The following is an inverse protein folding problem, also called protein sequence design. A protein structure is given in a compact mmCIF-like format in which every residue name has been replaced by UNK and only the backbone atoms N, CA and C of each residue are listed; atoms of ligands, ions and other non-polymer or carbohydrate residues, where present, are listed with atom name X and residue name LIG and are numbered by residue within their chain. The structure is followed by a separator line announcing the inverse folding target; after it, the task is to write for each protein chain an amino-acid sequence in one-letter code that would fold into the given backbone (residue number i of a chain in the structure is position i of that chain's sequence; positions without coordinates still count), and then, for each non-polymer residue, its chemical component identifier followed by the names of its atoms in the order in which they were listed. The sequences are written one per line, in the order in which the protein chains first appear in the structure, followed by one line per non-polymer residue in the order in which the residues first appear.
data_IF_270610671573
#
_entry.id   IF_270610671573
#
_cell.length_a   1.000
_cell.length_b   1.000
_cell.length_c   1.000
_cell.angle_alpha   90.00
_cell.angle_beta   90.00
_cell.angle_gamma   90.00
#
_symmetry.space_group_name_H-M   'P 1'
#
loop_
_entity.id
_entity.type
_entity.pdbx_description
1 polymer ?
#
# COMPACT_ATOMS: atom_id res chain seq x y z
N UNK A 1 20.16 4.57 -4.39
CA UNK A 1 19.45 3.85 -2.81
C UNK A 1 20.94 3.09 -2.49
N UNK A 2 20.69 2.51 -1.14
CA UNK A 2 21.79 1.38 -0.26
C UNK A 2 20.83 0.44 -0.70
N UNK A 3 19.67 0.23 -1.24
CA UNK A 3 19.21 -1.05 -2.00
C UNK A 3 18.03 -0.85 -2.31
N UNK A 4 17.38 -2.63 -2.91
CA UNK A 4 16.37 -2.53 -4.27
C UNK A 4 14.43 -2.56 -3.28
N UNK A 5 13.86 -2.06 -4.43
CA UNK A 5 12.55 -2.20 -4.27
C UNK A 5 12.32 -1.52 -3.00
N UNK A 6 12.46 -0.06 -2.91
CA UNK A 6 11.82 1.02 -2.35
C UNK A 6 9.96 1.13 -2.40
N UNK A 7 9.07 0.27 -1.81
CA UNK A 7 7.81 0.01 -1.87
C UNK A 7 6.70 1.06 -1.42
N UNK A 8 6.87 1.70 -0.42
CA UNK A 8 6.12 2.69 -0.41
C UNK A 8 7.00 4.21 0.29
N UNK A 9 5.86 5.10 0.11
CA UNK A 9 7.04 6.53 0.62
C UNK A 9 6.23 7.35 1.04
N UNK A 10 6.17 7.99 2.04
CA UNK A 10 6.08 8.82 3.03
C UNK A 10 6.92 10.16 3.33
N UNK A 11 6.06 10.83 3.58
CA UNK A 11 7.05 12.28 4.04
C UNK A 11 6.96 13.06 5.32
N UNK A 12 7.61 13.02 5.60
CA UNK A 12 7.54 13.83 7.32
C UNK A 12 7.52 15.19 7.16
N UNK A 13 7.40 16.12 8.64
CA UNK A 13 7.21 17.64 8.77
C UNK A 13 8.23 18.36 8.18
N UNK A 14 9.57 17.75 8.03
CA UNK A 14 10.34 18.43 7.63
C UNK A 14 10.58 18.55 6.21
N UNK A 15 9.90 17.24 5.14
CA UNK A 15 9.84 17.04 3.65
C UNK A 15 10.69 16.04 3.28
N UNK A 16 11.69 15.38 4.23
CA UNK A 16 11.88 14.04 4.31
C UNK A 16 11.30 13.16 3.66
N UNK A 17 12.00 12.65 2.91
CA UNK A 17 10.99 11.03 2.46
C UNK A 17 11.59 9.67 2.82
N UNK A 18 10.38 9.21 3.31
CA UNK A 18 10.90 8.23 3.85
C UNK A 18 10.32 6.75 3.11
N UNK A 19 11.24 5.34 3.24
CA UNK A 19 10.89 4.09 2.13
C UNK A 19 11.92 3.28 3.27
N UNK A 20 10.92 1.68 2.74
CA UNK A 20 11.45 0.77 3.67
C UNK A 20 11.93 -0.19 2.14
N UNK A 21 13.44 -0.67 2.12
CA UNK A 21 13.63 -1.41 1.14
C UNK A 21 13.17 -3.21 1.26
N UNK A 22 14.18 -3.84 -0.08
CA UNK A 22 13.66 -5.27 -0.17
C UNK A 22 14.51 -6.08 1.33
N UNK A 23 15.65 -5.47 2.09
CA UNK A 23 16.26 -5.99 2.86
C UNK A 23 16.01 -5.88 4.07
N UNK A 24 14.95 -5.56 4.40
CA UNK A 24 14.38 -4.67 5.66
C UNK A 24 15.29 -3.41 5.92
N UNK A 25 15.79 -2.48 5.42
CA UNK A 25 16.26 -1.42 5.89
C UNK A 25 15.03 -0.45 5.84
N UNK A 26 14.99 0.88 6.41
CA UNK A 26 14.31 1.74 6.42
C UNK A 26 15.22 2.87 6.19
N UNK A 27 14.64 3.90 4.85
CA UNK A 27 15.62 4.75 4.88
C UNK A 27 15.01 6.63 5.02
N UNK A 28 15.87 7.26 4.98
CA UNK A 28 15.08 8.60 5.05
C UNK A 28 15.84 8.78 3.95
N UNK A 29 15.54 9.97 3.33
CA UNK A 29 16.00 11.05 1.89
C UNK A 29 16.11 11.82 1.90
N UNK A 30 16.72 13.46 1.88
CA UNK A 30 16.68 14.42 1.95
C UNK A 30 16.13 14.96 0.62
N UNK A 31 15.01 15.36 0.39
CA UNK A 31 14.94 15.67 -1.02
C UNK A 31 15.33 16.66 -1.51
N UNK A 32 16.39 17.55 -1.14
CA UNK A 32 17.12 18.73 -1.93
C UNK A 32 18.12 18.36 -2.45
N UNK A 33 18.66 17.13 -2.20
CA UNK A 33 20.19 16.44 -2.27
C UNK A 33 20.03 15.19 -2.34
N UNK A 34 19.02 14.23 -2.59
CA UNK A 34 18.89 13.03 -2.40
C UNK A 34 19.75 12.29 -1.60
N UNK A 35 20.73 13.00 -0.75
CA UNK A 35 21.22 12.11 0.25
C UNK A 35 20.28 11.21 1.15
N UNK A 36 20.83 9.76 1.00
CA UNK A 36 20.40 8.60 1.93
C UNK A 36 20.72 8.43 2.81
N UNK A 37 19.88 7.88 4.10
CA UNK A 37 20.37 7.73 5.48
C UNK A 37 20.07 6.61 5.61
N UNK A 38 20.59 5.59 6.05
CA UNK A 38 19.52 4.09 7.07
C UNK A 38 19.53 4.40 8.01
N UNK A 39 18.10 4.23 8.73
CA UNK A 39 17.65 5.19 10.09
C UNK A 39 17.36 3.70 10.99
N UNK A 40 16.97 2.35 10.51
CA UNK A 40 17.08 1.48 11.10
C UNK A 40 16.68 -0.08 10.22
N UNK A 41 17.00 -1.15 11.10
CA UNK A 41 16.09 -2.42 10.36
C UNK A 41 15.18 -3.04 10.81
N UNK A 42 14.36 -3.42 10.01
CA UNK A 42 13.16 -4.25 10.67
C UNK A 42 13.20 -5.57 10.06
N UNK A 43 12.78 -7.16 10.80
CA UNK A 43 12.59 -8.07 10.52
C UNK A 43 11.39 -8.09 9.03
N UNK A 44 11.57 -8.98 8.19
CA UNK A 44 10.86 -8.84 6.88
C UNK A 44 10.52 -7.66 5.69
N UNK A 45 9.75 -7.85 5.02
CA UNK A 45 10.01 -6.82 4.03
C UNK A 45 9.15 -5.96 4.55
N UNK A 46 9.26 -4.43 4.68
CA UNK A 46 8.60 -3.08 5.24
C UNK A 46 8.02 -2.94 4.09
N UNK A 47 6.45 -2.57 4.14
CA UNK A 47 5.98 -2.34 2.97
C UNK A 47 5.19 -1.01 2.98
N UNK A 48 3.53 -0.87 3.77
CA UNK A 48 3.49 0.25 3.45
C UNK A 48 3.71 0.90 5.56
N UNK A 49 3.83 2.69 4.91
CA UNK A 49 4.31 3.39 6.23
C UNK A 49 3.59 4.31 6.13
N UNK A 50 4.00 5.09 7.75
CA UNK A 50 3.01 5.94 8.18
C UNK A 50 3.70 6.65 9.12
N UNK A 51 4.07 8.34 9.29
CA UNK A 51 4.58 9.25 10.25
C UNK A 51 3.63 9.31 11.12
N UNK A 52 4.42 8.82 12.42
CA UNK A 52 3.23 8.06 13.69
C UNK A 52 2.95 10.33 14.24
N UNK A 53 1.92 10.53 15.02
CA UNK A 53 2.09 11.54 15.54
C UNK A 53 2.92 12.31 16.58
N UNK A 54 3.67 10.56 17.04
CA UNK A 54 4.40 10.80 18.50
C UNK A 54 6.04 10.79 17.92
N UNK A 55 6.07 10.75 16.07
CA UNK A 55 7.31 10.92 15.74
C UNK A 55 7.84 9.84 15.41
N UNK A 56 7.02 8.50 15.12
CA UNK A 56 7.82 7.26 15.45
C UNK A 56 7.30 7.18 13.63
N UNK A 57 7.71 5.94 13.14
CA UNK A 57 7.66 5.58 11.51
C UNK A 57 6.86 3.73 12.32
N UNK A 58 5.24 4.65 11.64
CA UNK A 58 4.65 3.07 11.43
C UNK A 58 4.85 2.06 10.21
N UNK A 59 5.38 0.73 10.33
CA UNK A 59 5.68 0.01 9.41
C UNK A 59 4.69 -1.50 9.36
N UNK A 60 4.30 -1.56 7.65
CA UNK A 60 3.77 -3.01 8.01
C UNK A 60 4.85 -3.20 7.25
N UNK A 61 4.99 -5.38 8.25
CA UNK A 61 6.10 -6.15 7.96
C UNK A 61 5.03 -6.92 6.99
N UNK A 62 5.81 -7.73 6.49
CA UNK A 62 5.53 -9.11 5.58
C UNK A 62 6.95 -10.32 6.14
N UNK A 63 6.80 -11.27 6.59
CA UNK A 63 6.08 -11.46 8.31
C UNK A 63 6.53 -10.21 9.05
N UNK A 64 5.55 -10.07 10.20
CA UNK A 64 6.36 -9.23 11.33
C UNK A 64 5.00 -8.53 11.89
N UNK A 65 4.07 -8.24 11.12
CA UNK A 65 2.30 -7.59 11.10
C UNK A 65 3.08 -6.05 11.60
N UNK A 66 2.16 -4.81 12.55
CA UNK A 66 2.30 -3.82 12.82
C UNK A 66 3.48 -3.13 13.41
N UNK A 67 4.74 -2.76 13.08
CA UNK A 67 5.47 -2.32 13.84
C UNK A 67 5.76 -0.98 14.37
N UNK A 68 6.53 -0.27 15.01
CA UNK A 68 6.89 1.53 14.94
C UNK A 68 8.17 1.26 15.27
N UNK A 69 9.24 2.38 14.48
CA UNK A 69 10.49 2.36 14.59
C UNK A 69 10.75 3.95 14.99
N UNK A 70 11.44 4.09 16.08
CA UNK A 70 12.16 5.49 16.60
C UNK A 70 12.79 6.00 15.30
N UNK A 71 12.82 6.82 14.51
CA UNK A 71 14.00 7.31 14.01
C UNK A 71 15.27 8.13 14.61
N UNK A 72 14.91 8.40 15.77
CA UNK A 72 16.27 8.78 16.70
C UNK A 72 16.97 7.98 17.22
N UNK A 73 16.95 6.67 17.70
CA UNK A 73 17.30 5.53 17.85
C UNK A 73 17.53 4.40 17.06
N UNK A 74 16.72 4.14 16.40
CA UNK A 74 16.30 3.13 15.35
C UNK A 74 15.82 1.80 15.82
N UNK A 75 15.40 1.98 17.68
CA UNK A 75 14.47 1.34 17.83
C UNK A 75 13.31 0.99 17.19
N UNK A 76 13.06 -0.25 17.56
CA UNK A 76 11.93 -0.98 16.70
C UNK A 76 10.38 -1.49 17.88
N UNK A 77 9.41 -0.98 18.09
CA UNK A 77 8.48 -1.84 18.59
C UNK A 77 7.51 -2.67 17.90
N UNK A 78 7.00 -3.74 18.19
CA UNK A 78 6.24 -4.66 17.46
C UNK A 78 5.06 -4.26 18.40
N UNK A 79 4.12 -3.49 17.19
CA UNK A 79 2.48 -3.09 18.18
C UNK A 79 1.66 -4.23 17.54
N UNK A 80 1.46 -4.55 16.79
CA UNK A 80 0.77 -6.19 16.67
C UNK A 80 1.16 -7.48 15.78
N UNK A 81 1.37 -8.44 16.22
CA UNK A 81 2.24 -9.59 15.41
C UNK A 81 1.07 -10.31 14.96
N UNK A 82 -0.39 -10.51 15.84
CA UNK A 82 -1.63 -11.14 15.95
C UNK A 82 -2.50 -10.70 16.32
N UNK A 83 -3.59 -11.78 15.25
CA UNK A 83 -4.91 -11.06 15.24
C UNK A 83 -5.65 -12.07 15.71
N UNK A 84 -6.95 -11.99 16.64
CA UNK A 84 -7.80 -13.65 17.09
C UNK A 84 -7.02 -15.01 17.08
N UNK A 85 -5.70 -15.11 17.63
CA UNK A 85 -4.78 -16.01 17.90
C UNK A 85 -3.99 -16.56 16.37
N UNK A 86 -3.92 -15.74 15.44
CA UNK A 86 -3.39 -15.87 14.16
C UNK A 86 -2.61 -15.01 13.80
N UNK A 87 -1.23 -15.24 13.45
CA UNK A 87 -0.32 -14.57 13.28
C UNK A 87 -0.07 -13.26 11.93
N UNK A 88 -0.27 -12.38 11.54
CA UNK A 88 -0.16 -11.33 10.66
C UNK A 88 1.01 -12.14 9.77
N UNK A 89 0.50 -12.35 8.43
CA UNK A 89 1.33 -12.76 7.12
C UNK A 89 1.83 -12.07 6.22
N UNK A 90 1.05 -11.01 5.92
CA UNK A 90 1.74 -9.87 4.89
C UNK A 90 0.63 -8.58 4.93
N UNK A 91 1.02 -8.07 6.30
CA UNK A 91 0.98 -6.51 6.93
C UNK A 91 0.78 -5.92 5.52
N UNK A 92 0.15 -4.87 5.18
CA UNK A 92 0.57 -4.29 3.64
C UNK A 92 0.34 -2.96 3.73
N UNK A 93 -0.58 -1.99 4.77
CA UNK A 93 -0.61 -0.37 4.30
C UNK A 93 -1.26 0.08 5.71
N UNK A 94 -0.78 0.95 6.36
CA UNK A 94 -1.21 1.65 7.53
C UNK A 94 -1.44 3.25 7.51
N UNK A 95 -2.34 3.70 8.49
CA UNK A 95 -2.68 5.14 8.56
C UNK A 95 -3.11 5.18 9.68
N UNK A 96 -2.59 6.42 10.75
CA UNK A 96 -3.09 6.73 11.78
C UNK A 96 -4.02 7.91 11.94
N UNK A 97 -5.03 8.22 12.39
CA UNK A 97 -5.87 8.90 12.62
C UNK A 97 -5.51 9.99 13.67
N UNK A 98 -6.23 11.16 13.48
CA UNK A 98 -5.81 12.16 14.56
C UNK A 98 -6.06 11.89 16.53
N UNK A 99 -6.57 10.92 16.44
CA UNK A 99 -7.13 10.74 17.37
C UNK A 99 -6.13 9.33 18.55
N UNK A 100 -5.58 9.13 17.54
CA UNK A 100 -4.62 8.15 17.77
C UNK A 100 -4.68 6.29 17.36
N UNK A 101 -5.93 6.42 16.69
CA UNK A 101 -6.44 5.25 16.27
C UNK A 101 -5.67 4.46 15.24
N UNK A 102 -5.26 3.78 14.92
CA UNK A 102 -4.39 3.07 13.83
C UNK A 102 -5.49 2.06 12.95
N UNK A 103 -5.85 2.81 11.21
CA UNK A 103 -6.03 0.92 10.62
C UNK A 103 -5.11 1.13 9.94
N UNK A 104 -4.59 -0.71 9.46
CA UNK A 104 -4.08 -1.15 8.98
C UNK A 104 -4.71 -2.50 8.11
N UNK A 105 -4.11 -2.67 7.25
CA UNK A 105 -4.67 -4.06 6.18
C UNK A 105 -3.38 -5.29 6.43
N UNK A 106 -4.13 -6.21 5.90
CA UNK A 106 -2.74 -7.11 5.63
C UNK A 106 -3.78 -8.01 4.14
N UNK A 107 -2.95 -8.19 3.26
CA UNK A 107 -3.28 -8.36 1.99
C UNK A 107 -3.86 -9.70 1.56
N UNK A 108 -3.20 -10.89 2.58
CA UNK A 108 -3.27 -12.29 2.93
C UNK A 108 -3.38 -12.69 4.25
N UNK A 109 -3.87 -13.53 4.63
CA UNK A 109 -3.41 -14.44 5.65
C UNK A 109 -2.96 -15.57 5.27
N UNK A 110 -2.79 -16.18 4.63
CA UNK A 110 -2.21 -17.20 3.83
C UNK A 110 -0.68 -17.20 3.51
N UNK A 111 -0.15 -16.41 2.86
CA UNK A 111 0.99 -16.10 2.15
C UNK A 111 2.01 -15.00 3.03
N UNK A 112 3.10 -14.47 2.86
CA UNK A 112 3.95 -13.79 3.01
C UNK A 112 4.34 -13.11 1.75
N UNK A 113 5.37 -12.12 1.99
CA UNK A 113 5.60 -11.05 0.78
C UNK A 113 6.53 -12.03 -0.32
N UNK A 114 7.09 -12.73 -0.27
CA UNK A 114 8.31 -13.39 -0.86
C UNK A 114 7.50 -14.85 -1.86
N UNK A 115 5.80 -15.05 -1.65
CA UNK A 115 4.55 -15.50 -2.62
C UNK A 115 4.02 -14.60 -2.80
N UNK A 116 3.98 -13.30 -2.75
CA UNK A 116 2.82 -12.02 -2.92
C UNK A 116 1.74 -12.55 -4.46
N UNK A 117 2.37 -13.45 -5.51
CA UNK A 117 1.22 -14.52 -6.71
C UNK A 117 0.38 -14.76 -5.87
N UNK A 118 1.21 -15.15 -4.58
CA UNK A 118 -0.03 -17.09 -4.37
C UNK A 118 -1.12 -16.28 -4.21
N UNK A 119 -1.82 -15.20 -3.52
CA UNK A 119 -3.18 -14.71 -3.58
C UNK A 119 -3.70 -15.10 -5.13
N UNK A 120 -3.18 -14.31 -5.99
CA UNK A 120 -3.95 -14.02 -7.06
C UNK A 120 -4.14 -15.52 -8.05
N UNK A 121 -2.85 -16.59 -7.82
CA UNK A 121 -3.44 -18.16 -7.98
C UNK A 121 -4.30 -18.74 -6.92
N UNK A 122 -4.32 -18.18 -5.42
CA UNK A 122 -5.43 -18.82 -4.67
C UNK A 122 -6.75 -18.49 -5.20
N UNK A 123 -7.06 -17.16 -5.60
CA UNK A 123 -8.04 -16.36 -5.91
C UNK A 123 -9.26 -16.46 -4.94
N UNK A 124 -9.04 -16.37 -3.16
CA UNK A 124 -9.62 -16.19 -2.42
C UNK A 124 -9.77 -14.80 -1.68
N UNK A 125 -10.65 -14.31 -1.03
CA UNK A 125 -10.63 -13.06 -0.02
C UNK A 125 -10.04 -12.95 1.06
N UNK A 126 -8.60 -13.26 1.63
CA UNK A 126 -8.42 -13.61 3.26
C UNK A 126 -7.66 -12.26 3.40
N UNK A 127 -7.67 -11.01 2.67
CA UNK A 127 -7.44 -9.87 3.11
C UNK A 127 -8.65 -9.06 4.46
N UNK A 128 -7.97 -8.43 5.04
CA UNK A 128 -8.91 -7.60 6.12
C UNK A 128 -8.33 -6.67 6.21
N UNK A 129 -8.88 -5.68 6.84
CA UNK A 129 -8.69 -4.25 7.47
C UNK A 129 -8.66 -4.18 8.91
N UNK A 130 -7.58 -4.07 10.14
CA UNK A 130 -8.06 -4.03 11.09
C UNK A 130 -7.88 -2.30 11.80
N UNK A 131 -8.72 -2.25 13.19
CA UNK A 131 -8.48 -1.50 13.76
C UNK A 131 -7.50 -1.61 14.93
N UNK A 132 -6.53 -0.84 15.47
CA UNK A 132 -5.98 -0.45 16.81
C UNK A 132 -6.47 0.76 17.55
N UNK A 133 -6.85 0.43 18.30
CA UNK A 133 -6.97 1.89 19.54
C UNK A 133 -5.79 1.96 20.68
N UNK A 134 -6.11 3.31 20.51
CA UNK A 134 -4.97 3.42 21.65
C UNK A 134 -4.55 2.96 22.78
N UNK A 135 -5.08 2.05 23.59
CA UNK A 135 -5.49 1.31 24.58
C UNK A 135 -4.72 -0.46 24.14
N UNK A 136 -4.35 -0.14 22.59
CA UNK A 136 -4.00 -1.65 22.32
C UNK A 136 -4.94 -2.50 21.66
N UNK A 137 -6.27 -2.27 22.21
CA UNK A 137 -6.69 -3.21 21.39
C UNK A 137 -6.69 -3.16 20.01
N UNK A 138 -7.04 -4.39 19.36
CA UNK A 138 -7.32 -4.88 17.67
C UNK A 138 -8.69 -4.75 17.50
N UNK A 139 -9.24 -4.90 16.56
CA UNK A 139 -10.12 -5.38 15.74
C UNK A 139 -10.39 -5.34 14.21
N UNK A 140 -10.62 -6.92 13.97
CA UNK A 140 -11.19 -6.99 12.69
C UNK A 140 -12.31 -5.75 12.39
N UNK A 141 -12.33 -5.12 11.54
CA UNK A 141 -13.49 -4.22 10.82
C UNK A 141 -13.71 -4.54 9.42
N UNK A 142 -13.07 -4.75 8.41
CA UNK A 142 -14.12 -5.34 7.51
C UNK A 142 -12.56 -6.64 6.73
N UNK A 143 -13.30 -7.78 7.21
CA UNK A 143 -13.11 -8.74 6.96
C UNK A 143 -13.18 -9.87 5.43
N UNK A 144 -12.55 -10.32 4.64
CA UNK A 144 -12.87 -11.03 3.70
C UNK A 144 -12.44 -10.25 2.31
N UNK A 145 -11.51 -9.48 2.27
CA UNK A 145 -10.71 -8.50 1.18
C UNK A 145 -9.95 -9.38 -0.04
N UNK A 146 -10.12 -9.17 -1.40
CA UNK A 146 -9.34 -9.68 -2.40
C UNK A 146 -8.10 -8.81 -2.20
N UNK A 147 -7.50 -9.14 -1.64
CA UNK A 147 -5.87 -8.67 -1.78
C UNK A 147 -5.84 -7.28 -1.17
N UNK A 148 -6.52 -6.67 0.58
CA UNK A 148 -6.49 -5.64 0.85
C UNK A 148 -5.06 -5.10 1.08
N UNK A 149 -4.94 -3.63 0.36
CA UNK A 149 -3.39 -3.00 0.40
C UNK A 149 -4.02 -1.59 0.54
N UNK A 150 -3.31 -0.49 0.25
CA UNK A 150 -2.90 1.34 0.68
C UNK A 150 -4.62 1.19 1.25
N UNK A 151 -4.50 2.16 2.32
CA UNK A 151 -5.83 2.31 3.25
C UNK A 151 -5.39 4.08 3.77
N UNK A 152 -6.01 5.25 3.39
CA UNK A 152 -5.98 6.36 3.56
C UNK A 152 -7.25 7.26 4.12
N UNK A 153 -6.76 7.67 5.29
CA UNK A 153 -8.38 8.69 5.53
C UNK A 153 -8.86 9.62 4.29
N UNK A 154 -10.25 10.25 4.47
CA UNK A 154 -10.87 10.95 3.63
C UNK A 154 -10.64 12.36 4.55
N UNK A 155 -9.71 13.28 3.58
CA UNK A 155 -9.65 15.04 4.01
C UNK A 155 -10.67 15.39 5.23
N UNK A 156 -12.03 15.35 5.11
CA UNK A 156 -12.81 15.24 6.04
C UNK A 156 -13.09 14.63 7.33
N UNK A 157 -11.68 13.16 7.09
CA UNK A 157 -11.87 12.38 8.02
C UNK A 157 -13.15 11.53 8.51
N UNK A 158 -14.23 11.84 7.43
CA UNK A 158 -15.50 10.94 7.38
C UNK A 158 -15.38 9.50 6.95
N UNK A 159 -14.21 8.81 6.58
CA UNK A 159 -14.34 7.72 5.58
C UNK A 159 -13.10 7.44 5.60
N UNK A 160 -12.54 6.25 5.38
CA UNK A 160 -11.15 5.58 5.39
C UNK A 160 -11.17 5.25 3.51
N UNK A 161 -10.42 5.63 2.57
CA UNK A 161 -10.63 4.76 1.41
C UNK A 161 -9.58 3.55 1.17
N UNK A 162 -9.72 2.71 0.59
CA UNK A 162 -8.92 1.71 1.17
C UNK A 162 -8.96 0.27 -0.56
N UNK A 163 -7.43 0.23 -0.51
CA UNK A 163 -7.91 -0.27 -2.08
C UNK A 163 -8.07 -2.00 -1.98
N UNK A 164 -8.28 -3.15 -2.95
CA UNK A 164 -8.57 -4.44 -3.32
C UNK A 164 -8.08 -4.40 -4.61
N UNK A 165 -6.67 -4.92 -4.67
CA UNK A 165 -5.36 -5.07 -5.65
C UNK A 165 -6.01 -6.09 -6.61
N UNK A 166 -6.72 -7.06 -5.93
CA UNK A 166 -7.01 -8.52 -7.29
C UNK A 166 -8.44 -8.28 -7.70
N UNK A 167 -9.49 -7.14 -6.49
CA UNK A 167 -10.64 -6.82 -7.43
C UNK A 167 -10.83 -5.90 -7.83
N UNK A 168 -9.80 -5.14 -8.11
CA UNK A 168 -9.47 -3.60 -8.71
C UNK A 168 -10.32 -2.59 -8.45
N UNK A 169 -10.37 -2.52 -7.16
CA UNK A 169 -11.42 -1.67 -7.01
C UNK A 169 -11.06 -0.87 -5.55
N UNK A 170 -11.56 0.42 -4.98
CA UNK A 170 -11.36 0.89 -4.35
C UNK A 170 -12.90 1.22 -3.46
N UNK A 171 -12.93 1.13 -2.12
CA UNK A 171 -13.87 1.16 -1.23
C UNK A 171 -13.71 1.96 0.14
N UNK A 172 -15.05 2.55 0.08
CA UNK A 172 -15.05 3.37 1.66
C UNK A 172 -15.11 3.06 2.55
N UNK A 173 -14.65 2.57 4.01
CA UNK A 173 -15.49 2.07 5.56
C UNK A 173 -15.67 3.61 5.94
N UNK A 174 -16.84 3.70 6.40
CA UNK A 174 -16.99 4.68 6.88
C UNK A 174 -16.89 5.21 8.12
N UNK A 175 -16.67 5.88 9.15
CA UNK A 175 -16.27 6.04 10.35
C UNK A 175 -17.41 6.90 11.33
N UNK A 176 -18.29 8.22 10.39
CA UNK A 176 -18.79 8.62 10.53
C UNK A 176 -20.45 9.05 10.18
N UNK A 177 -21.05 9.16 10.83
CA UNK A 177 -22.59 9.60 10.01
C UNK A 177 -23.35 8.37 10.02
N UNK A 178 -24.33 8.13 9.30
CA UNK A 178 -25.50 7.16 9.28
C UNK A 178 -25.03 6.21 8.84
N UNK A 179 -23.86 6.15 7.73
CA UNK A 179 -23.21 5.07 7.46
C UNK A 179 -21.96 4.35 8.11
N UNK A 180 -21.78 4.94 9.65
CA UNK A 180 -20.91 4.61 10.22
C UNK A 180 -20.88 3.28 10.43
N UNK A 181 -19.17 2.21 10.25
CA UNK A 181 -19.03 1.31 10.62
C UNK A 181 -19.85 0.05 8.75
N UNK A 182 -20.21 0.78 8.32
CA UNK A 182 -20.37 0.22 7.05
C UNK A 182 -19.17 0.37 5.67
N UNK A 183 -19.15 -0.19 4.80
CA UNK A 183 -18.48 -0.37 2.78
C UNK A 183 -19.48 0.03 2.58
N UNK A 184 -18.85 1.16 1.30
CA UNK A 184 -19.58 1.13 0.35
C UNK A 184 -18.52 1.50 -1.09
N UNK A 185 -18.88 0.90 -2.02
CA UNK A 185 -17.57 0.87 -3.55
C UNK A 185 -17.56 2.58 -3.94
N UNK A 186 -16.44 3.12 -3.75
CA UNK A 186 -15.91 4.31 -4.51
C UNK A 186 -15.50 4.48 -6.31
N UNK A 187 -14.64 3.23 -6.15
CA UNK A 187 -14.24 2.97 -7.57
C UNK A 187 -13.91 1.53 -8.26
N UNK A 188 -14.89 0.99 -9.29
CA UNK A 188 -14.60 -0.71 -9.52
C UNK A 188 -14.65 -0.95 -10.95
N UNK A 189 -14.12 -1.75 -11.16
CA UNK A 189 -13.97 -1.63 -12.82
C UNK A 189 -12.54 -1.21 -13.08
N UNK A 190 -11.28 -0.98 -12.20
CA UNK A 190 -10.25 0.16 -12.47
C UNK A 190 -9.55 -1.10 -13.61
N UNK A 191 -8.28 -0.46 -14.38
CA UNK A 191 -7.94 -0.74 -15.83
C UNK A 191 -6.77 -1.21 -15.06
N UNK A 192 -6.46 -1.21 -14.00
CA UNK A 192 -5.06 -1.58 -13.28
C UNK A 192 -5.22 -2.26 -12.02
N UNK A 193 -4.39 -2.86 -11.37
CA UNK A 193 -4.30 -3.38 -9.97
C UNK A 193 -3.97 -1.99 -9.12
N UNK A 194 -5.19 -1.63 -8.45
CA UNK A 194 -4.49 -0.33 -7.00
C UNK A 194 -3.84 -1.13 -6.15
N UNK A 195 -2.93 -0.54 -5.49
CA UNK A 195 -2.01 -0.19 -4.62
C UNK A 195 -1.88 0.60 -3.13
N UNK A 196 -0.86 0.97 -3.10
CA UNK A 196 -0.66 2.07 -1.65
C UNK A 196 -1.56 3.14 -2.36
N UNK A 197 -2.33 3.64 -1.40
CA UNK A 197 -3.24 5.11 -1.39
C UNK A 197 -2.88 6.23 -0.33
N UNK A 198 -2.56 7.68 -1.27
CA UNK A 198 -2.60 9.00 0.03
C UNK A 198 -3.58 9.97 -0.12
N UNK A 199 -3.98 10.38 0.38
CA UNK A 199 -4.54 11.74 0.68
C UNK A 199 -3.80 12.97 0.06
N UNK A 200 -4.50 13.22 -1.08
CA UNK A 200 -3.33 14.80 -1.46
C UNK A 200 -3.74 16.10 -0.50
N UNK A 201 -3.35 16.79 -1.16
CA UNK A 201 -3.84 18.34 0.00
C UNK A 201 -4.73 18.98 -0.47
N UNK A 202 -5.46 18.64 -1.40
CA UNK A 202 -6.98 19.07 -2.11
C UNK A 202 -7.80 18.45 -1.68
N UNK A 203 -7.58 17.53 -1.17
CA UNK A 203 -8.67 16.19 -0.38
C UNK A 203 -8.57 14.71 -1.94
N UNK A 204 -8.31 14.78 -2.62
CA UNK A 204 -8.19 13.65 -4.03
C UNK A 204 -7.57 12.76 -3.48
N UNK A 205 -8.10 11.25 -4.01
CA UNK A 205 -7.39 10.16 -2.94
C UNK A 205 -6.36 9.77 -4.36
N UNK A 206 -4.92 9.72 -4.19
CA UNK A 206 -4.05 8.93 -5.07
C UNK A 206 -3.87 7.56 -4.97
N UNK A 207 -4.02 7.17 -5.91
CA UNK A 207 -3.47 5.21 -5.91
C UNK A 207 -2.65 5.28 -6.95
N UNK A 208 -1.60 4.16 -6.41
CA UNK A 208 -0.88 3.46 -6.81
C UNK A 208 -1.77 2.43 -7.56
N UNK A 209 -1.25 2.46 -9.57
CA UNK A 209 -1.46 1.49 -9.73
C UNK A 209 -0.39 -0.02 -10.77
N UNK A 210 0.16 -0.58 -9.54
CA UNK A 210 1.33 -1.25 -9.66
C UNK A 210 1.41 -1.87 -11.17
N UNK A 211 0.24 -2.34 -11.87
CA UNK A 211 0.20 -2.87 -13.37
C UNK A 211 -0.77 -2.69 -14.29
N UNK A 212 -1.09 -2.66 -15.05
CA UNK A 212 -2.56 -2.51 -16.31
C UNK A 212 -2.76 -4.39 -16.07
N UNK A 213 -4.29 -4.48 -16.06
CA UNK A 213 -5.34 -5.78 -16.05
C UNK A 213 -4.32 -6.54 -17.11
N UNK A 214 -4.11 -7.86 -16.30
CA UNK A 214 -3.41 -9.45 -16.90
C UNK A 214 -4.79 -10.31 -16.89
N UNK A 215 -4.98 -10.64 -18.41
CA UNK A 215 -6.07 -11.85 -18.65
C UNK A 215 -6.16 -13.17 -17.70
N UNK A 216 -4.31 -13.59 -17.23
CA UNK A 216 -4.17 -14.79 -16.63
C UNK A 216 -4.70 -14.35 -15.22
N UNK A 217 -4.52 -12.83 -14.45
CA UNK A 217 -4.72 -12.93 -13.17
C UNK A 217 -6.80 -13.21 -13.44
N UNK A 218 -7.16 -12.01 -14.54
CA UNK A 218 -8.69 -12.14 -14.64
C UNK A 218 -9.26 -14.03 -14.58
N UNK A 219 -8.43 -14.44 -15.24
CA UNK A 219 -8.93 -15.94 -14.95
C UNK A 219 -9.08 -16.44 -14.07
N UNK A 220 -8.15 -16.80 -13.35
CA UNK A 220 -7.84 -17.08 -12.05
C UNK A 220 -9.20 -17.19 -10.99
N UNK A 221 -10.24 -16.46 -10.88
CA UNK A 221 -11.39 -16.89 -10.45
C UNK A 221 -11.80 -17.92 -10.59
N UNK A 222 -12.09 -18.00 -12.11
CA UNK A 222 -12.98 -18.82 -13.05
C UNK A 222 -11.79 -20.27 -13.20
N UNK A 223 -11.35 -20.11 -13.05
CA UNK A 223 -10.07 -21.77 -13.14
C UNK A 223 -10.47 -22.70 -12.13
N UNK A 224 -10.63 -23.68 -12.28
CA UNK A 224 -10.47 -24.62 -11.39
C UNK A 224 -9.97 -24.78 -10.33
N UNK A 225 -9.48 -25.02 -9.02
CA UNK A 225 -8.45 -24.98 -7.90
C UNK A 225 -7.42 -25.65 -7.96
N UNK A 226 -7.58 -27.00 -8.87
CA UNK A 226 -6.60 -28.14 -9.25
C UNK A 226 -5.42 -27.13 -10.39
N UNK A 227 -5.95 -26.94 -11.33
CA UNK A 227 -5.33 -26.19 -12.38
C UNK A 227 -4.29 -24.67 -11.95
N UNK A 228 -5.63 -23.80 -11.09
CA UNK A 228 -4.42 -23.08 -10.23
C UNK A 228 -3.18 -23.66 -9.44
N UNK A 229 -3.41 -24.66 -8.93
CA UNK A 229 -1.98 -25.13 -8.19
C UNK A 229 -1.49 -25.65 -9.40
N UNK A 230 -1.41 -26.16 -10.47
CA UNK A 230 -0.64 -26.64 -11.62
C UNK A 230 0.26 -25.17 -11.66
N UNK A 231 -0.65 -24.64 -12.76
CA UNK A 231 0.12 -22.96 -12.57
C UNK A 231 0.54 -22.73 -11.39
N UNK A 232 0.64 -22.51 -10.38
CA UNK A 232 1.26 -21.82 -9.46
C UNK A 232 2.87 -22.66 -9.40
N UNK A 233 2.82 -24.03 -9.55
CA UNK A 233 3.63 -25.07 -9.93
C UNK A 233 4.55 -24.60 -10.81
N UNK A 234 4.44 -24.04 -11.90
CA UNK A 234 4.97 -23.50 -13.20
C UNK A 234 6.64 -22.72 -12.64
N UNK A 235 7.74 -23.00 -13.09
CA UNK A 235 9.08 -22.15 -13.04
C UNK A 235 8.76 -20.67 -13.29
N UNK A 236 9.02 -20.04 -12.84
CA UNK A 236 9.37 -18.26 -12.61
C UNK A 236 9.27 -18.06 -14.21
N UNK A 237 9.77 -18.29 -14.76
CA UNK A 237 9.84 -18.28 -16.33
C UNK A 237 8.92 -18.14 -17.12
N UNK A 238 8.05 -19.20 -17.02
CA UNK A 238 6.65 -19.21 -17.38
C UNK A 238 5.66 -18.47 -16.32
N UNK A 239 5.46 -18.24 -15.33
CA UNK A 239 4.48 -17.20 -14.67
C UNK A 239 4.25 -15.93 -15.01
N UNK A 240 3.28 -15.37 -14.83
CA UNK A 240 2.94 -13.89 -15.68
C UNK A 240 4.09 -13.43 -14.85
N UNK A 241 4.54 -12.29 -16.18
CA UNK A 241 5.39 -11.14 -14.80
C UNK A 241 4.10 -10.10 -14.93
N UNK A 242 4.57 -8.87 -14.08
CA UNK A 242 3.74 -8.02 -14.22
C UNK A 242 5.08 -7.16 -15.03
N UNK A 243 3.89 -6.47 -15.97
CA UNK A 243 4.49 -5.42 -16.68
C UNK A 243 4.60 -3.98 -16.08
N UNK A 244 5.89 -3.51 -16.36
CA UNK A 244 6.56 -2.23 -15.66
C UNK A 244 5.57 -1.19 -16.39
N UNK A 245 5.18 -0.04 -15.47
CA UNK A 245 4.21 0.75 -15.99
C UNK A 245 4.88 2.08 -14.87
N UNK A 246 5.10 3.25 -15.15
CA UNK A 246 4.91 4.04 -14.05
C UNK A 246 3.37 4.80 -14.24
N UNK A 247 2.47 4.42 -12.96
CA UNK A 247 1.07 4.81 -13.13
C UNK A 247 0.50 4.81 -11.66
N UNK A 248 0.09 6.32 -12.07
CA UNK A 248 -0.51 6.95 -10.84
C UNK A 248 -1.72 7.63 -10.86
N UNK A 249 -2.97 7.29 -10.32
CA UNK A 249 -4.16 8.23 -10.48
C UNK A 249 -5.07 8.63 -9.62
N UNK A 250 -5.13 9.89 -9.59
CA UNK A 250 -6.14 10.54 -8.62
C UNK A 250 -7.98 10.69 -8.62
N UNK A 251 -8.37 10.19 -7.51
CA UNK A 251 -9.84 9.74 -7.60
C UNK A 251 -10.20 11.07 -6.97
N UNK A 252 -11.52 11.45 -6.89
CA UNK A 252 -12.54 12.21 -6.43
C UNK A 252 -12.87 11.52 -5.56
N UNK A 253 -12.78 11.46 -3.86
CA UNK A 253 -13.67 11.53 -2.94
C UNK A 253 -14.81 11.00 -2.99
N UNK A 254 -15.61 11.45 -3.31
CA UNK A 254 -17.06 11.41 -3.41
C UNK A 254 -17.55 10.98 -4.73
N UNK A 255 -16.88 11.21 -5.80
CA UNK A 255 -17.36 10.32 -7.22
C UNK A 255 -16.93 9.59 -8.09
N UNK A 256 -15.94 9.00 -7.17
CA UNK A 256 -14.74 7.79 -7.51
C UNK A 256 -14.33 8.14 -8.65
N UNK A 257 -14.49 9.33 -9.61
CA UNK A 257 -14.48 9.52 -10.95
C UNK A 257 -12.85 10.06 -10.84
N UNK A 258 -11.33 9.57 -11.41
CA UNK A 258 -10.03 10.42 -11.92
C UNK A 258 -10.09 11.63 -12.37
N UNK A 259 -9.42 12.18 -11.71
CA UNK A 259 -9.56 13.48 -11.86
C UNK A 259 -7.89 14.22 -11.81
N UNK A 260 -6.80 13.52 -12.30
CA UNK A 260 -5.85 14.05 -12.10
C UNK A 260 -4.93 12.01 -12.60
N UNK A 261 -3.64 12.00 -13.10
CA UNK A 261 -2.69 11.18 -13.27
C UNK A 261 -1.55 11.35 -14.34
N UNK A 262 -0.94 9.98 -14.06
CA UNK A 262 0.22 9.91 -14.76
C UNK A 262 0.33 8.47 -15.32
N UNK A 263 0.36 7.98 -16.48
CA UNK A 263 0.85 7.10 -17.04
C UNK A 263 1.87 7.06 -18.55
N UNK A 264 3.13 6.25 -18.19
CA UNK A 264 3.96 6.39 -18.97
C UNK A 264 4.92 5.01 -18.85
N UNK A 265 5.66 4.54 -19.82
CA UNK A 265 6.91 4.08 -19.60
C UNK A 265 8.04 4.58 -19.57
N UNK A 266 8.87 3.96 -18.79
CA UNK A 266 10.20 4.60 -18.79
C UNK A 266 11.21 3.13 -18.12
N UNK A 267 12.27 3.23 -18.88
CA UNK A 267 13.06 2.32 -18.88
C UNK A 267 13.86 1.66 -17.46
N UNK A 268 13.86 2.78 -16.70
CA UNK A 268 14.51 2.52 -15.36
C UNK A 268 13.50 2.72 -14.08
N UNK A 269 12.19 2.83 -14.26
CA UNK A 269 11.73 2.96 -12.89
C UNK A 269 10.12 2.41 -13.62
N UNK A 270 9.23 1.84 -12.66
CA UNK A 270 7.82 1.76 -13.08
C UNK A 270 7.23 0.55 -12.20
N UNK A 271 6.14 -0.11 -12.36
CA UNK A 271 5.70 -0.65 -10.79
C UNK A 271 5.48 -0.25 -9.66
N UNK A 272 4.97 1.04 -10.11
CA UNK A 272 4.48 2.11 -8.67
C UNK A 272 3.55 1.63 -7.72
N UNK A 273 4.12 1.57 -6.65
CA UNK A 273 3.59 1.17 -5.26
C UNK A 273 3.13 1.95 -4.20
N UNK A 274 3.58 3.03 -4.04
CA UNK A 274 3.55 3.92 -3.16
C UNK A 274 3.60 4.80 -3.62
N UNK A 275 2.93 6.34 -3.18
CA UNK A 275 2.71 7.30 -3.63
C UNK A 275 2.56 8.30 -2.50
N UNK A 276 3.52 9.27 -2.94
CA UNK A 276 2.82 10.94 -1.65
C UNK A 276 2.85 12.07 -2.42
N UNK A 277 2.22 13.13 -1.90
CA UNK A 277 1.98 14.44 -2.65
C UNK A 277 3.08 15.19 -1.73
N UNK A 278 4.10 15.86 -1.76
CA UNK A 278 5.09 16.64 -1.24
C UNK A 278 5.64 18.06 -1.79
N UNK A 279 5.04 19.21 -1.57
CA UNK A 279 5.06 20.55 -1.76
C UNK A 279 4.76 20.48 -3.29
N UNK A 280 5.14 20.55 -4.45
CA UNK A 280 4.68 20.39 -6.35
C UNK A 280 4.52 19.27 -6.34
N UNK A 281 5.34 18.09 -6.38
CA UNK A 281 5.77 16.90 -6.22
C UNK A 281 4.77 16.15 -5.91
N UNK A 282 4.58 14.93 -6.97
CA UNK A 282 4.06 13.41 -6.46
C UNK A 282 5.33 12.42 -6.64
N UNK A 283 5.57 12.00 -5.51
CA UNK A 283 7.07 10.95 -5.32
C UNK A 283 6.53 9.73 -5.52
N UNK A 284 7.35 8.71 -5.54
CA UNK A 284 6.54 7.25 -5.95
C UNK A 284 7.69 6.50 -5.90
N UNK A 285 6.95 5.05 -4.54
CA UNK A 285 8.26 4.19 -4.59
C UNK A 285 7.70 2.54 -5.17
N UNK A 286 8.72 1.67 -5.21
CA UNK A 286 8.50 0.98 -6.75
C UNK A 286 9.12 -0.64 -5.82
N UNK A 287 8.50 -1.48 -6.17
CA UNK A 287 8.45 -3.05 -6.35
C UNK A 287 9.75 -3.66 -7.02
N UNK A 288 9.62 -2.65 -8.09
CA UNK A 288 10.71 -3.62 -9.27
C UNK A 288 11.92 -3.04 -9.39
N UNK A 289 12.45 -1.76 -8.98
CA UNK A 289 13.69 -0.56 -9.42
C UNK A 289 14.23 -0.09 -8.09
N UNK A 290 15.56 -0.12 -7.84
CA UNK A 290 16.02 0.38 -6.84
C UNK A 290 16.29 2.07 -6.66
N UNK A 291 14.63 2.36 -6.93
CA UNK A 291 14.83 4.13 -7.15
C UNK A 291 13.97 4.66 -6.51
N UNK A 292 13.11 6.07 -6.06
CA UNK A 292 12.65 6.37 -5.74
C UNK A 292 12.52 7.31 -7.12
N UNK A 293 11.08 7.96 -7.47
CA UNK A 293 11.01 8.76 -8.31
C UNK A 293 9.99 10.14 -8.35
N UNK A 294 10.09 10.78 -8.58
CA UNK A 294 8.47 11.67 -8.88
C UNK A 294 8.23 12.54 -9.79
N UNK A 295 6.77 13.18 -9.91
CA UNK A 295 6.69 14.01 -11.12
C UNK A 295 5.96 15.15 -10.14
N UNK A 296 6.45 16.23 -11.34
CA UNK A 296 5.23 17.42 -10.93
C UNK A 296 3.97 16.89 -10.73
N UNK A 297 3.09 17.44 -10.15
CA UNK A 297 1.65 17.63 -9.95
C UNK A 297 1.24 18.61 -11.07
N UNK A 298 1.55 19.51 -11.34
CA UNK A 298 1.25 20.08 -12.75
C UNK A 298 1.06 19.27 -13.60
N UNK A 299 1.77 18.02 -14.39
CA UNK A 299 2.15 17.00 -15.06
C UNK A 299 1.10 16.01 -15.36
N UNK A 300 0.06 16.04 -13.92
CA UNK A 300 -0.73 15.43 -13.98
C UNK A 300 -2.05 15.53 -14.41
N UNK A 301 -2.26 16.53 -14.92
CA UNK A 301 -3.59 17.03 -15.19
C UNK A 301 -4.17 16.44 -16.18
N UNK A 302 -5.51 15.81 -16.19
CA UNK A 302 -6.00 15.28 -17.02
C UNK A 302 -6.26 15.58 -17.97
N UNK A 303 -6.07 15.63 -19.81
CA UNK A 303 -6.20 15.92 -20.44
C UNK A 303 -7.44 15.93 -21.19
#
# INVERSE_FOLDING_TARGET
MPGDAPEDVVVDADGSIWTGLIDGKIVRIAPHTGQTTVVGEIEGRPLGLHVARDGRLLVCSSPGGLLALDPATGAVETLVAEVDGRRLQFCSNVTELPDGTIYFTESTSAFTYEHFLGPIFEARNRGSVFRRDPDGTVLTVVPGLYFANGITPTADGSALVFAETQARRLSKYWLTGDKAGTVTPLAVNLPGSPDNLSTGADGRIWCAMVSPTNAVAEMMPKTPPALRKLLWRLPDRLQPKIKPVVWAVAFDPDTGRPVAGVRTEHPRFGMVTGLVEAGDKLWMGSIGFPAVAHVDLAATALR
#
